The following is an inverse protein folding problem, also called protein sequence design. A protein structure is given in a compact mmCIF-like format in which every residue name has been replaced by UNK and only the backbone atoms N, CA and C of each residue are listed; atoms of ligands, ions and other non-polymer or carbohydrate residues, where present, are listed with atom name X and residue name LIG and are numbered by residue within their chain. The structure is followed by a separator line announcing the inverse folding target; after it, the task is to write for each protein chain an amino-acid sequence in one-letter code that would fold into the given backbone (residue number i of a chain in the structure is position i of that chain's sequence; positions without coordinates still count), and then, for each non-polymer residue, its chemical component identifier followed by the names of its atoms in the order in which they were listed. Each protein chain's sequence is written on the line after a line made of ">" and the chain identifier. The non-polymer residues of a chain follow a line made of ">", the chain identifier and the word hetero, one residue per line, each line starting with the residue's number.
data_IF_353872705169
#
_entry.id   IF_353872705169
#
_cell.length_a   1.000
_cell.length_b   1.000
_cell.length_c   1.000
_cell.angle_alpha   90.00
_cell.angle_beta   90.00
_cell.angle_gamma   90.00
#
_symmetry.space_group_name_H-M   'P 1'
#
loop_
_entity.id
_entity.type
_entity.pdbx_description
1 polymer ?
#
# COMPACT_ATOMS: atom_id res chain seq x y z
N UNK A 1 -21.57 -28.74 16.96
CA UNK A 1 -21.39 -28.74 16.90
C UNK A 1 -21.14 -28.04 16.75
N UNK A 2 -20.87 -28.01 16.65
CA UNK A 2 -20.62 -26.86 16.58
C UNK A 2 -20.16 -26.52 16.52
N UNK A 3 -19.62 -26.79 16.18
CA UNK A 3 -19.14 -25.88 15.58
C UNK A 3 -18.90 -25.71 15.74
N UNK A 4 -18.74 -26.06 15.49
CA UNK A 4 -18.14 -25.47 15.37
C UNK A 4 -17.86 -24.72 15.00
N UNK A 5 -17.82 -24.89 15.31
CA UNK A 5 -16.93 -24.34 14.96
C UNK A 5 -16.70 -23.69 14.79
N UNK A 6 -16.57 -23.96 14.80
CA UNK A 6 -15.66 -23.33 14.38
C UNK A 6 -15.22 -22.89 13.97
N UNK A 7 -15.44 -23.38 14.06
CA UNK A 7 -14.91 -22.85 13.48
C UNK A 7 -14.75 -22.20 13.45
N UNK A 8 -14.38 -22.59 13.06
CA UNK A 8 -14.06 -21.68 13.03
C UNK A 8 -13.52 -21.22 13.03
N UNK A 9 -13.63 -21.70 13.14
CA UNK A 9 -12.83 -21.22 13.17
C UNK A 9 -12.35 -20.79 12.73
N UNK A 10 -11.63 -21.08 12.71
CA UNK A 10 -10.96 -20.86 12.60
C UNK A 10 -10.69 -20.54 12.13
N UNK A 11 -9.99 -20.72 11.86
CA UNK A 11 -9.10 -20.74 10.78
C UNK A 11 -8.89 -19.04 10.56
N UNK A 12 -9.55 -18.05 10.52
CA UNK A 12 -9.56 -16.68 11.01
C UNK A 12 -8.50 -16.20 11.76
N UNK A 13 -8.28 -17.17 13.21
CA UNK A 13 -7.43 -16.96 14.22
C UNK A 13 -5.90 -16.65 13.47
N UNK A 14 -5.42 -17.17 12.61
CA UNK A 14 -3.87 -16.81 12.21
C UNK A 14 -4.20 -15.41 11.78
N UNK A 15 -4.90 -15.18 11.09
CA UNK A 15 -4.66 -13.49 10.54
C UNK A 15 -5.51 -12.64 11.65
N UNK A 16 -5.83 -13.13 12.69
CA UNK A 16 -6.30 -12.33 13.63
C UNK A 16 -4.89 -11.89 14.44
N UNK A 17 -4.02 -13.09 14.83
CA UNK A 17 -2.68 -12.65 15.12
C UNK A 17 -2.56 -11.62 14.67
N UNK A 18 -1.82 -11.40 13.38
CA UNK A 18 -0.93 -10.20 12.65
C UNK A 18 -1.74 -9.20 12.93
N UNK A 19 -3.20 -8.94 12.59
CA UNK A 19 -3.91 -7.86 12.60
C UNK A 19 -3.93 -7.45 13.96
N UNK A 20 -3.59 -8.07 14.50
CA UNK A 20 -3.88 -7.60 16.10
C UNK A 20 -2.77 -6.93 16.61
N UNK A 21 -1.44 -7.33 16.30
CA UNK A 21 -0.24 -6.71 16.12
C UNK A 21 0.43 -5.59 16.55
N UNK A 22 -0.39 -4.59 15.42
CA UNK A 22 -0.44 -3.21 15.71
C UNK A 22 -1.23 -2.52 14.46
N UNK A 23 -1.82 -1.65 15.80
CA UNK A 23 -3.05 -1.18 14.61
C UNK A 23 -2.46 0.10 13.87
N UNK A 24 -1.50 0.50 14.33
CA UNK A 24 -0.47 1.82 13.28
C UNK A 24 -0.64 1.49 12.21
N UNK A 25 -0.03 0.25 11.78
CA UNK A 25 0.38 -0.17 10.64
C UNK A 25 -0.76 -0.29 9.76
N UNK A 26 -2.25 -0.51 9.80
CA UNK A 26 -3.25 0.28 9.45
C UNK A 26 -3.80 1.53 9.12
N UNK A 27 -3.12 2.33 9.97
CA UNK A 27 -3.42 3.94 10.43
C UNK A 27 -3.38 4.05 8.72
N UNK A 28 -4.32 4.69 8.17
CA UNK A 28 -4.03 5.57 6.93
C UNK A 28 -4.17 7.18 6.94
N UNK A 29 -3.15 7.37 6.40
CA UNK A 29 -3.07 9.04 6.41
C UNK A 29 -3.49 9.50 5.04
N UNK A 30 -4.19 10.69 5.13
CA UNK A 30 -4.88 11.00 3.17
C UNK A 30 -3.43 11.87 3.20
N UNK A 31 -2.58 11.94 2.43
CA UNK A 31 -1.59 13.00 1.94
C UNK A 31 -0.79 13.06 1.00
N UNK A 32 -0.43 13.65 0.05
CA UNK A 32 -0.48 13.67 -1.03
C UNK A 32 1.38 13.61 -1.18
N UNK A 33 2.17 12.54 -1.27
CA UNK A 33 3.15 12.35 -1.31
C UNK A 33 4.01 12.15 -2.73
N UNK A 34 5.06 13.03 -3.28
CA UNK A 34 5.61 12.65 -4.98
C UNK A 34 6.06 11.29 -5.09
N UNK A 35 5.79 10.51 -5.38
CA UNK A 35 6.54 9.43 -5.30
C UNK A 35 7.06 8.86 -6.87
N UNK A 36 8.42 8.65 -7.25
CA UNK A 36 8.91 7.73 -8.27
C UNK A 36 8.49 6.34 -8.63
N UNK A 37 8.00 6.13 -9.52
CA UNK A 37 7.38 4.52 -9.95
C UNK A 37 8.58 4.09 -11.21
N UNK A 38 8.90 2.70 -10.95
CA UNK A 38 9.80 2.12 -11.95
C UNK A 38 9.09 0.60 -12.43
N UNK A 39 8.78 0.51 -13.21
CA UNK A 39 7.76 -0.43 -14.04
C UNK A 39 8.52 -1.63 -13.77
N UNK A 40 9.86 -1.51 -13.36
CA UNK A 40 10.74 -3.02 -13.22
C UNK A 40 12.11 -2.33 -12.69
N UNK A 41 12.94 -3.61 -12.38
CA UNK A 41 14.40 -3.21 -11.63
C UNK A 41 15.06 -2.75 -12.57
N UNK A 42 14.97 -2.82 -13.80
CA UNK A 42 16.02 -2.53 -14.77
C UNK A 42 15.42 -0.92 -15.42
N UNK A 43 14.42 -0.75 -15.01
CA UNK A 43 13.88 0.63 -15.82
C UNK A 43 15.05 2.06 -15.20
N UNK A 44 15.26 2.65 -16.11
CA UNK A 44 16.08 3.96 -15.82
C UNK A 44 14.76 5.11 -15.87
N UNK A 45 14.26 4.85 -16.19
CA UNK A 45 13.29 6.06 -16.53
C UNK A 45 12.21 5.69 -15.29
N UNK A 46 11.57 6.72 -14.50
CA UNK A 46 10.84 6.74 -13.81
C UNK A 46 9.59 7.88 -13.94
N UNK A 47 8.26 7.45 -13.71
CA UNK A 47 7.04 7.99 -13.56
C UNK A 47 7.07 8.96 -12.01
N UNK A 48 6.19 10.40 -11.87
CA UNK A 48 6.01 10.88 -10.54
C UNK A 48 4.63 10.52 -10.77
N UNK A 49 4.20 10.40 -9.80
CA UNK A 49 2.84 10.51 -9.42
C UNK A 49 2.34 10.73 -7.73
N UNK A 50 1.77 11.35 -7.19
CA UNK A 50 1.39 11.51 -5.93
C UNK A 50 0.15 10.33 -5.69
N UNK A 51 0.85 10.06 -4.32
CA UNK A 51 -0.26 9.03 -3.40
C UNK A 51 -1.65 10.14 -2.92
N UNK A 52 -2.45 9.62 -2.98
CA UNK A 52 -3.85 10.50 -2.26
C UNK A 52 -3.94 9.77 -0.64
N UNK A 53 -3.68 8.40 -0.35
CA UNK A 53 -3.25 8.33 1.16
C UNK A 53 -2.37 7.32 1.08
N UNK A 54 -1.75 6.85 2.55
CA UNK A 54 -0.85 6.17 2.96
C UNK A 54 -0.96 5.24 3.85
N UNK A 55 -0.15 4.29 4.14
CA UNK A 55 -0.51 3.93 5.60
C UNK A 55 1.18 2.72 5.41
N UNK A 56 1.64 2.07 6.55
CA UNK A 56 2.79 1.77 6.84
C UNK A 56 2.94 0.31 5.70
N UNK A 57 1.51 -0.40 5.89
CA UNK A 57 1.53 -1.48 4.28
C UNK A 57 1.48 -1.09 3.15
N UNK A 58 0.82 0.18 2.87
CA UNK A 58 0.82 0.10 1.18
C UNK A 58 0.22 1.97 1.36
N UNK A 59 -0.27 1.74 -0.35
CA UNK A 59 -0.66 3.08 -0.92
C UNK A 59 -1.82 3.28 -1.25
N UNK A 60 -2.53 4.33 -1.44
CA UNK A 60 -3.33 4.47 -2.83
C UNK A 60 -2.62 5.64 -3.60
N UNK A 61 -2.99 5.32 -5.01
CA UNK A 61 -2.20 6.30 -5.42
C UNK A 61 -2.70 6.59 -7.21
N UNK A 62 -2.37 7.54 -7.78
CA UNK A 62 -2.43 7.32 -9.17
C UNK A 62 -2.20 6.53 -9.93
N UNK A 63 -2.79 5.95 -11.03
CA UNK A 63 -2.24 5.14 -11.95
C UNK A 63 -1.63 5.40 -12.86
N UNK A 64 -0.70 4.60 -13.62
CA UNK A 64 0.24 4.96 -15.04
C UNK A 64 -0.08 4.06 -15.30
N UNK A 65 0.17 4.51 -16.83
CA UNK A 65 -0.59 3.73 -18.18
C UNK A 65 0.75 2.16 -18.18
N UNK A 66 1.51 2.26 -17.28
CA UNK A 66 2.99 1.08 -17.28
C UNK A 66 1.97 -0.05 -16.25
N UNK A 67 1.05 0.85 -15.37
CA UNK A 67 0.38 -0.85 -14.49
C UNK A 67 -0.88 -1.15 -14.82
N UNK A 68 -1.37 -2.40 -15.19
CA UNK A 68 -1.82 -2.62 -16.40
C UNK A 68 -2.86 -3.72 -16.23
N UNK A 69 -2.55 -4.83 -14.69
CA UNK A 69 -3.15 -5.45 -14.45
C UNK A 69 -2.77 -6.02 -12.72
N UNK A 70 -3.68 -6.33 -11.82
CA UNK A 70 -3.12 -6.54 -10.06
C UNK A 70 -2.33 -7.68 -10.41
N UNK A 71 -1.07 -7.50 -8.99
CA UNK A 71 -0.24 -8.39 -9.30
C UNK A 71 1.07 -8.08 -9.73
N UNK A 72 0.90 -7.12 -10.62
CA UNK A 72 1.88 -6.25 -11.13
C UNK A 72 2.47 -6.09 -9.72
N UNK A 73 4.16 -6.29 -10.12
CA UNK A 73 5.23 -5.67 -9.02
C UNK A 73 6.21 -4.49 -9.54
N UNK A 74 5.88 -3.11 -8.52
CA UNK A 74 6.45 -2.12 -9.30
C UNK A 74 7.44 -1.81 -7.92
N UNK A 75 8.50 -0.87 -8.37
CA UNK A 75 9.67 -0.61 -7.49
C UNK A 75 8.95 1.53 -7.40
N UNK A 76 8.68 1.78 -6.24
CA UNK A 76 8.43 2.74 -5.64
C UNK A 76 9.48 3.39 -4.60
N UNK A 77 9.71 5.22 -5.21
CA UNK A 77 11.05 5.32 -4.26
C UNK A 77 10.54 7.16 -3.85
N UNK A 78 11.02 6.83 -2.90
CA UNK A 78 10.41 8.81 -2.21
C UNK A 78 12.10 8.87 -1.67
N UNK A 79 12.38 10.04 -2.32
CA UNK A 79 14.06 10.97 -1.97
C UNK A 79 14.28 9.82 -1.79
N UNK A 80 15.44 9.30 -1.32
CA UNK A 80 16.70 8.09 -1.68
C UNK A 80 16.30 6.71 -1.04
N UNK A 81 14.91 6.71 -0.90
CA UNK A 81 14.14 5.08 -0.34
C UNK A 81 13.30 4.70 -1.39
N UNK A 82 13.85 3.53 -1.78
CA UNK A 82 13.06 2.36 -3.15
C UNK A 82 12.58 1.34 -2.60
N UNK A 83 11.71 0.84 -2.34
CA UNK A 83 10.87 0.00 -2.22
C UNK A 83 10.77 -1.11 -2.73
N UNK A 84 9.83 -1.91 -3.16
CA UNK A 84 8.94 -3.04 -4.07
C UNK A 84 7.57 -3.21 -3.47
N UNK A 85 7.08 -2.87 -4.34
CA UNK A 85 5.45 -2.84 -4.06
C UNK A 85 4.28 -3.89 -4.82
N UNK A 86 3.55 -4.28 -4.67
CA UNK A 86 2.46 -5.12 -5.72
C UNK A 86 1.13 -4.27 -5.66
N UNK A 87 0.90 -4.57 -6.91
CA UNK A 87 -0.25 -3.98 -7.52
C UNK A 87 -1.46 -4.99 -6.66
N UNK A 88 -2.17 -4.13 -6.01
CA UNK A 88 -3.26 -5.45 -5.18
C UNK A 88 -4.99 -4.63 -5.49
N UNK A 89 -5.04 -3.73 -6.65
CA UNK A 89 -5.76 -3.59 -7.22
C UNK A 89 -6.28 -2.15 -8.19
N UNK A 90 -7.18 -1.70 -8.81
CA UNK A 90 -6.98 -1.14 -10.22
C UNK A 90 -8.29 -0.33 -9.79
N UNK A 91 -8.59 0.29 -9.80
CA UNK A 91 -9.55 1.20 -10.17
C UNK A 91 -10.27 1.27 -11.48
N UNK A 92 -11.85 0.89 -11.55
CA UNK A 92 -12.12 0.82 -12.79
C UNK A 92 -12.96 1.67 -13.38
N UNK A 93 -13.02 2.21 -14.76
CA UNK A 93 -13.97 2.81 -15.09
C UNK A 93 -15.56 2.96 -14.51
N UNK A 94 -15.88 4.22 -14.65
CA UNK A 94 -17.06 4.49 -13.89
C UNK A 94 -17.75 4.13 -11.87
N UNK A 95 -16.43 4.27 -11.40
CA UNK A 95 -16.43 3.87 -10.29
C UNK A 95 -15.59 5.39 -9.59
N UNK A 96 -16.03 5.83 -8.19
CA UNK A 96 -14.79 6.04 -8.03
C UNK A 96 -13.58 6.30 -7.21
N UNK A 97 -13.32 5.33 -7.49
CA UNK A 97 -11.90 4.45 -7.87
C UNK A 97 -11.41 4.64 -9.13
N UNK A 98 -11.67 5.05 -10.61
CA UNK A 98 -10.93 5.31 -11.49
C UNK A 98 -10.35 6.01 -11.85
N UNK A 99 -9.07 5.87 -12.25
CA UNK A 99 -7.64 5.92 -12.29
C UNK A 99 -6.93 6.13 -11.35
N UNK A 100 -7.51 5.30 -10.37
CA UNK A 100 -6.51 4.99 -9.06
C UNK A 100 -5.84 3.49 -9.10
N UNK A 101 -4.88 3.22 -8.56
CA UNK A 101 -4.18 1.49 -7.57
C UNK A 101 -4.07 1.71 -6.37
N UNK A 102 -4.07 0.62 -5.98
CA UNK A 102 -3.78 0.24 -4.69
C UNK A 102 -2.69 -0.36 -4.68
N UNK A 103 -1.46 -0.24 -3.88
CA UNK A 103 -0.33 -1.29 -3.57
C UNK A 103 0.01 -1.33 -2.18
N UNK A 104 0.72 -2.57 -1.93
CA UNK A 104 0.80 -3.20 -1.16
C UNK A 104 2.53 -3.31 -0.83
N UNK A 105 3.25 -3.15 0.37
CA UNK A 105 4.59 -3.17 0.21
C UNK A 105 5.16 -4.60 -0.01
N UNK A 106 6.11 -4.79 -0.08
CA UNK A 106 6.80 -6.03 -0.54
C UNK A 106 7.93 -5.93 0.77
N UNK A 107 8.44 -5.02 1.03
CA UNK A 107 9.40 -5.11 2.24
C UNK A 107 8.69 -3.97 3.30
N UNK A 108 8.14 -4.98 4.41
CA UNK A 108 7.56 -4.20 5.38
C UNK A 108 8.07 -3.19 6.52
N UNK A 109 9.93 -3.69 6.45
CA UNK A 109 10.48 -2.76 7.22
C UNK A 109 11.22 -2.09 6.41
N UNK A 110 10.86 -1.47 5.21
CA UNK A 110 11.15 -0.55 4.45
C UNK A 110 10.14 0.07 3.92
N UNK A 111 9.86 1.42 4.99
CA UNK A 111 8.08 1.78 4.21
C UNK A 111 9.10 3.21 4.09
N UNK A 112 8.72 3.61 2.39
CA UNK A 112 9.54 4.80 2.09
C UNK A 112 9.01 6.07 2.22
N UNK A 113 7.72 6.28 3.29
CA UNK A 113 6.93 7.62 3.91
C UNK A 113 6.85 7.38 5.06
N UNK A 114 7.25 7.10 5.67
CA UNK A 114 7.97 6.61 7.67
C UNK A 114 7.40 7.51 7.94
N UNK A 115 8.33 8.40 7.59
CA UNK A 115 8.68 10.07 8.09
C UNK A 115 7.36 10.59 7.85
N UNK A 116 7.24 10.59 7.03
CA UNK A 116 5.83 11.41 6.44
C UNK A 116 4.64 11.04 7.36
N UNK A 117 4.63 9.83 7.56
CA UNK A 117 2.98 9.45 8.07
C UNK A 117 3.18 9.52 9.44
N UNK A 118 4.57 9.48 10.09
CA UNK A 118 5.27 9.72 11.94
C UNK A 118 4.67 11.15 12.14
N UNK A 119 4.99 12.11 11.28
CA UNK A 119 4.78 13.66 11.21
C UNK A 119 3.45 13.95 11.18
N UNK A 120 2.23 13.07 10.75
CA UNK A 120 1.09 13.46 10.58
C UNK A 120 0.68 13.14 11.21
N UNK A 121 0.99 11.80 11.84
CA UNK A 121 0.11 11.19 12.94
C UNK A 121 0.36 12.00 14.45
N UNK A 122 1.78 12.66 14.85
CA UNK A 122 2.11 13.65 16.05
C UNK A 122 1.21 14.57 15.74
N UNK A 123 1.12 15.09 14.64
CA UNK A 123 0.43 16.77 14.30
C UNK A 123 -1.00 16.77 14.89
N UNK A 124 -1.59 15.28 14.89
CA UNK A 124 -2.86 15.24 15.03
C UNK A 124 -2.94 14.81 16.52
N UNK A 125 -2.28 15.05 17.38
CA UNK A 125 -2.68 14.98 18.75
C UNK A 125 -2.56 16.35 19.51
#
# INVERSE_FOLDING_TARGET
>A
MQERPGLHVNSASTQSASLAVDKRQEQRVHIAIPVKIFPDIRSVEAFTCCTYEVSMLGARLASLPSVTQVGQIIWMQRLSRRAKYKVIWIGQEGTSQAGQIGVESMEPANVIWENEIKARIMSAR
#
